data_IF_023792877449
#
_entry.id   IF_023792877449
#
_cell.length_a   1.000
_cell.length_b   1.000
_cell.length_c   1.000
_cell.angle_alpha   90.00
_cell.angle_beta   90.00
_cell.angle_gamma   90.00
#
_symmetry.space_group_name_H-M   'P 1'
#
loop_
_entity.id
_entity.type
_entity.pdbx_description
1 polymer ?
#
# COMPACT_ATOMS: atom_id res chain seq x y z
N UNK A 1 -1.16 12.31 -54.16
CA UNK A 1 -1.21 12.13 -53.18
C UNK A 1 -0.16 12.27 -52.10
N UNK A 2 -0.59 13.36 -51.06
CA UNK A 2 0.30 13.52 -50.16
C UNK A 2 0.57 12.62 -48.84
N UNK A 3 2.13 12.16 -48.74
CA UNK A 3 1.72 11.28 -47.41
C UNK A 3 1.46 11.91 -46.22
N UNK A 4 0.09 11.24 -45.51
CA UNK A 4 -0.03 12.07 -44.47
C UNK A 4 0.76 11.75 -43.61
N UNK A 5 2.21 12.17 -43.06
CA UNK A 5 2.77 12.45 -41.99
C UNK A 5 1.60 12.03 -40.78
N UNK A 6 1.92 10.82 -40.55
CA UNK A 6 1.76 10.13 -38.89
C UNK A 6 1.78 11.31 -38.04
N UNK A 7 1.23 11.93 -37.05
CA UNK A 7 2.10 12.73 -36.42
C UNK A 7 2.45 11.57 -34.59
N UNK A 8 3.63 12.15 -34.70
CA UNK A 8 4.68 11.10 -33.66
C UNK A 8 3.68 11.51 -31.94
N UNK A 9 3.71 9.96 -31.66
CA UNK A 9 2.48 9.86 -30.36
C UNK A 9 2.97 10.93 -29.31
N UNK A 10 2.19 11.29 -28.48
CA UNK A 10 2.31 12.41 -27.33
C UNK A 10 3.62 12.02 -26.14
N UNK A 11 4.51 12.61 -25.98
CA UNK A 11 5.26 12.47 -24.85
C UNK A 11 4.72 11.78 -23.50
N UNK A 12 4.78 10.96 -22.83
CA UNK A 12 4.03 10.57 -21.78
C UNK A 12 4.18 11.28 -20.39
N UNK A 13 3.67 11.86 -19.59
CA UNK A 13 3.60 12.40 -18.45
C UNK A 13 4.77 12.46 -17.41
N UNK A 14 5.59 13.25 -16.85
CA UNK A 14 6.68 13.86 -16.27
C UNK A 14 5.82 12.79 -14.97
N UNK A 15 6.90 12.70 -14.17
CA UNK A 15 6.29 12.24 -12.80
C UNK A 15 5.94 13.46 -11.94
N UNK A 16 6.50 14.27 -12.11
CA UNK A 16 5.93 15.56 -11.28
C UNK A 16 4.52 16.34 -11.69
N UNK A 17 4.31 16.25 -13.11
CA UNK A 17 3.28 16.29 -13.57
C UNK A 17 2.08 15.37 -13.49
N UNK A 18 2.48 13.96 -13.20
CA UNK A 18 1.62 13.41 -12.68
C UNK A 18 1.14 13.44 -11.11
N UNK A 19 2.24 13.84 -10.66
CA UNK A 19 1.80 14.16 -8.65
C UNK A 19 1.21 15.10 -9.10
N UNK A 20 1.18 16.63 -9.71
CA UNK A 20 0.04 17.47 -9.72
C UNK A 20 -1.25 17.20 -10.58
N UNK A 21 -1.23 16.33 -11.25
CA UNK A 21 -2.62 16.10 -11.71
C UNK A 21 -2.92 15.18 -10.65
N UNK A 22 -2.79 14.56 -10.04
CA UNK A 22 -3.55 13.96 -8.72
C UNK A 22 -3.97 14.88 -7.36
N UNK A 23 -2.78 16.00 -7.23
CA UNK A 23 -3.20 17.18 -6.50
C UNK A 23 -4.54 17.48 -7.13
N UNK A 24 -4.84 18.56 -8.27
CA UNK A 24 -5.43 18.92 -8.66
C UNK A 24 -7.02 18.02 -8.94
N UNK A 25 -6.74 16.65 -8.78
CA UNK A 25 -7.98 15.83 -9.12
C UNK A 25 -8.31 16.14 -7.96
N UNK A 26 -7.83 15.77 -6.32
CA UNK A 26 -8.32 16.25 -5.42
C UNK A 26 -8.96 17.11 -4.82
N UNK A 27 -7.88 18.60 -5.14
CA UNK A 27 -8.46 20.13 -4.97
C UNK A 27 -10.07 20.12 -5.78
N UNK A 28 -10.29 19.65 -6.72
CA UNK A 28 -11.29 19.51 -7.38
C UNK A 28 -12.38 18.66 -7.13
N UNK A 29 -12.25 17.48 -6.15
CA UNK A 29 -12.87 16.85 -6.10
C UNK A 29 -12.63 16.31 -4.51
N UNK A 30 -13.05 17.05 -3.45
CA UNK A 30 -13.20 16.87 -2.29
C UNK A 30 -13.95 15.96 -1.65
N UNK A 31 -14.80 15.28 -1.96
CA UNK A 31 -15.76 14.42 -1.66
C UNK A 31 -14.91 12.82 -1.57
N UNK A 32 -13.76 12.92 -2.18
CA UNK A 32 -12.60 11.39 -2.16
C UNK A 32 -12.13 11.53 -1.26
N UNK A 33 -12.17 12.46 0.23
CA UNK A 33 -11.27 12.59 1.34
C UNK A 33 -12.31 11.98 2.16
N UNK A 34 -13.45 11.77 2.27
CA UNK A 34 -14.39 11.51 3.03
C UNK A 34 -14.12 10.08 3.65
N UNK A 35 -13.88 9.25 2.58
CA UNK A 35 -13.66 7.58 3.13
C UNK A 35 -12.50 7.67 4.15
N UNK A 36 -10.96 8.04 3.73
CA UNK A 36 -9.69 8.28 4.63
C UNK A 36 -10.45 8.93 5.48
N UNK A 37 -11.01 9.95 5.82
CA UNK A 37 -11.41 10.94 6.89
C UNK A 37 -12.40 9.87 7.95
N UNK A 38 -13.32 9.30 7.35
CA UNK A 38 -14.36 8.37 8.09
C UNK A 38 -13.62 7.35 8.80
N UNK A 39 -12.45 6.86 8.41
CA UNK A 39 -11.73 5.63 8.40
C UNK A 39 -10.55 6.31 9.56
N UNK A 40 -9.88 7.12 9.56
CA UNK A 40 -9.10 7.98 10.60
C UNK A 40 -9.52 8.00 11.71
N UNK A 41 -11.25 8.87 11.58
CA UNK A 41 -11.55 8.85 12.60
C UNK A 41 -12.81 8.12 13.36
N UNK A 42 -12.78 7.14 12.82
CA UNK A 42 -13.16 5.65 13.59
C UNK A 42 -12.13 5.05 14.52
N UNK A 43 -11.26 4.85 13.51
CA UNK A 43 -9.75 4.74 14.51
C UNK A 43 -9.09 5.04 15.48
N UNK A 44 -9.22 6.61 15.68
CA UNK A 44 -9.00 7.91 16.75
C UNK A 44 -10.05 7.67 18.28
N UNK A 45 -11.08 8.07 17.17
CA UNK A 45 -12.35 7.83 18.60
C UNK A 45 -13.19 6.72 18.70
N UNK A 46 -13.01 5.41 18.09
CA UNK A 46 -13.43 4.51 18.30
C UNK A 46 -13.00 3.49 19.48
N UNK A 47 -13.54 1.92 19.09
CA UNK A 47 -13.21 1.29 20.08
C UNK A 47 -11.80 0.87 19.57
N UNK A 48 -10.62 -0.11 20.54
CA UNK A 48 -9.63 -0.31 20.03
C UNK A 48 -10.27 -2.11 20.54
N UNK A 49 -9.64 -2.92 19.27
CA UNK A 49 -9.87 -4.40 19.03
C UNK A 49 -8.04 -4.62 19.53
N UNK A 50 -8.17 -5.01 20.94
CA UNK A 50 -6.30 -5.18 21.14
C UNK A 50 -6.00 -6.58 21.40
N UNK A 51 -4.98 -7.07 21.29
CA UNK A 51 -4.55 -8.14 20.98
C UNK A 51 -3.10 -8.35 22.86
N UNK A 52 -3.18 -6.84 23.49
CA UNK A 52 -2.67 -7.10 24.61
C UNK A 52 -2.70 -8.53 25.85
N UNK A 53 -3.50 -8.91 25.37
CA UNK A 53 -3.60 -10.72 26.64
C UNK A 53 -2.71 -11.53 25.97
N UNK A 54 -2.70 -11.62 24.46
CA UNK A 54 -1.73 -12.71 23.74
C UNK A 54 -0.45 -12.13 23.98
N UNK A 55 -0.17 -11.31 23.80
CA UNK A 55 1.14 -10.33 23.84
C UNK A 55 1.81 -10.33 25.26
N UNK A 56 0.84 -10.67 26.08
CA UNK A 56 1.48 -10.94 27.94
C UNK A 56 1.38 -12.02 27.95
N UNK A 57 0.78 -13.02 27.35
CA UNK A 57 0.79 -14.87 27.54
C UNK A 57 2.41 -15.27 26.80
N UNK A 58 2.54 -14.17 25.63
CA UNK A 58 3.85 -14.95 24.87
C UNK A 58 5.05 -14.03 25.51
N UNK A 59 5.07 -12.83 26.26
CA UNK A 59 5.94 -12.56 27.64
C UNK A 59 5.94 -13.66 28.24
N UNK A 60 4.96 -14.03 29.04
CA UNK A 60 5.05 -14.82 30.20
C UNK A 60 5.59 -16.07 29.81
N UNK A 61 5.32 -16.81 28.55
CA UNK A 61 5.70 -18.15 28.18
C UNK A 61 7.60 -17.68 27.38
N UNK A 62 8.04 -16.50 27.28
CA UNK A 62 9.32 -16.38 27.21
C UNK A 62 9.67 -16.23 28.61
N UNK A 63 9.64 -15.70 28.87
CA UNK A 63 10.03 -15.79 30.83
C UNK A 63 10.27 -17.14 31.76
N UNK A 64 8.53 -18.35 30.98
CA UNK A 64 8.96 -19.49 32.07
C UNK A 64 9.99 -20.18 30.94
N UNK A 65 10.52 -20.02 29.89
CA UNK A 65 11.59 -21.06 29.59
C UNK A 65 13.08 -20.39 29.28
N UNK A 66 13.78 -20.20 30.21
CA UNK A 66 15.29 -19.82 30.72
C UNK A 66 16.42 -19.83 29.35
N UNK A 67 16.12 -20.71 28.55
CA UNK A 67 16.89 -21.16 27.32
C UNK A 67 16.09 -20.95 26.14
N UNK A 68 15.14 -20.20 25.85
CA UNK A 68 14.82 -19.68 24.79
C UNK A 68 14.82 -18.25 25.19
N UNK A 69 14.86 -17.78 26.38
CA UNK A 69 14.80 -16.18 26.67
C UNK A 69 16.77 -15.74 26.73
N UNK A 70 17.07 -16.80 27.07
CA UNK A 70 18.77 -16.33 26.76
C UNK A 70 19.00 -16.09 25.15
N UNK A 71 18.64 -17.58 24.39
CA UNK A 71 18.89 -17.07 23.51
C UNK A 71 18.79 -16.19 22.62
N UNK A 72 17.74 -15.38 22.53
CA UNK A 72 16.70 -14.26 22.41
C UNK A 72 17.34 -13.31 22.69
N UNK A 73 18.28 -13.33 23.64
CA UNK A 73 18.51 -11.86 24.69
C UNK A 73 19.89 -11.57 23.51
N UNK A 74 20.14 -12.87 23.32
CA UNK A 74 21.40 -12.84 22.29
C UNK A 74 21.78 -11.89 21.17
N UNK A 75 20.38 -12.10 20.83
CA UNK A 75 20.26 -11.23 19.80
C UNK A 75 20.01 -9.52 19.74
N UNK A 76 19.68 -9.31 20.86
CA UNK A 76 19.24 -8.65 21.78
C UNK A 76 20.08 -7.37 22.30
N UNK A 77 20.50 -5.51 21.74
CA UNK A 77 21.37 -5.16 22.53
C UNK A 77 21.16 -4.70 24.10
N UNK A 78 19.70 -5.44 24.60
CA UNK A 78 19.18 -4.46 26.27
C UNK A 78 17.83 -6.34 26.46
N UNK A 79 18.34 -6.81 27.57
CA UNK A 79 17.62 -7.86 27.80
C UNK A 79 15.80 -7.15 28.64
N UNK A 80 15.98 -5.81 28.18
CA UNK A 80 14.62 -5.30 28.67
C UNK A 80 13.71 -4.86 27.62
N UNK A 81 14.16 -4.77 26.18
CA UNK A 81 14.04 -4.40 25.29
C UNK A 81 12.68 -5.03 24.72
N UNK A 82 12.50 -6.50 25.23
CA UNK A 82 11.40 -7.18 24.50
C UNK A 82 10.45 -7.05 25.83
N UNK A 83 10.10 -6.81 26.95
CA UNK A 83 9.13 -6.39 27.69
C UNK A 83 8.93 -5.03 27.44
N UNK A 84 9.63 -4.09 27.18
CA UNK A 84 9.11 -2.80 26.68
C UNK A 84 8.41 -2.57 25.45
N UNK A 85 8.63 -3.21 24.74
CA UNK A 85 8.53 -3.28 23.08
C UNK A 85 6.94 -4.22 23.06
N UNK A 86 7.05 -5.16 23.72
CA UNK A 86 5.69 -5.38 23.89
C UNK A 86 4.65 -5.21 24.41
N UNK A 87 5.28 -4.16 25.90
CA UNK A 87 4.13 -3.54 26.76
C UNK A 87 3.43 -2.17 25.44
N UNK A 88 4.37 -1.93 24.85
CA UNK A 88 4.52 -0.48 23.83
C UNK A 88 3.34 -1.09 22.79
N UNK A 89 3.88 -2.44 22.09
CA UNK A 89 2.99 -2.63 21.12
C UNK A 89 1.46 -2.95 21.61
N UNK A 90 1.07 -3.74 22.66
CA UNK A 90 0.44 -3.93 23.52
C UNK A 90 -0.86 -3.04 23.95
N UNK A 91 -0.44 -1.69 23.93
CA UNK A 91 -0.95 -0.47 24.05
C UNK A 91 -1.50 0.38 22.71
N UNK A 92 -0.72 0.58 21.53
CA UNK A 92 -0.84 0.70 20.68
C UNK A 92 -1.37 -0.21 19.10
N UNK A 93 -1.49 -1.80 19.55
CA UNK A 93 -2.22 -2.37 18.72
C UNK A 93 -3.56 -2.29 18.81
N UNK A 94 -4.11 -2.05 17.47
CA UNK A 94 -5.38 -2.05 17.42
C UNK A 94 -6.06 -2.62 16.18
N UNK A 95 -6.65 -4.18 15.89
CA UNK A 95 -6.87 -5.07 14.59
C UNK A 95 -7.74 -3.98 13.92
N UNK A 96 -8.74 -3.17 14.37
CA UNK A 96 -8.87 -2.57 12.85
C UNK A 96 -8.25 -1.75 12.85
N UNK A 97 -7.24 -0.99 13.09
CA UNK A 97 -6.00 -0.87 11.76
C UNK A 97 -6.10 -1.79 10.57
N UNK A 98 -6.40 -2.81 9.95
CA UNK A 98 -7.00 -3.87 9.27
C UNK A 98 -7.27 -3.65 8.41
N UNK A 99 -8.12 -2.46 8.50
CA UNK A 99 -9.29 -1.47 7.81
C UNK A 99 -8.71 -0.78 6.85
N UNK A 100 -6.99 -0.40 6.91
CA UNK A 100 -6.40 0.25 6.55
C UNK A 100 -5.63 -0.50 5.67
N UNK A 101 -5.67 -0.61 4.61
CA UNK A 101 -4.69 -1.42 3.30
C UNK A 101 -3.52 -0.70 2.77
N UNK A 102 -3.36 0.21 3.15
CA UNK A 102 -2.33 1.21 2.54
C UNK A 102 -1.35 0.61 1.94
N UNK A 103 -0.59 0.57 1.13
CA UNK A 103 -1.33 2.19 0.09
C UNK A 103 -2.41 1.57 -1.28
N UNK A 104 -2.48 0.41 -1.16
CA UNK A 104 -3.35 -0.70 -1.95
C UNK A 104 -5.11 -0.92 -1.58
N UNK A 105 -5.42 0.22 -0.65
CA UNK A 105 -6.65 0.65 -0.44
C UNK A 105 -6.77 2.77 0.52
N UNK A 106 -7.88 2.11 1.24
CA UNK A 106 -8.32 3.39 2.12
C UNK A 106 -6.62 3.57 3.09
N UNK A 107 -5.97 5.06 2.78
CA UNK A 107 -4.99 5.27 3.66
C UNK A 107 -5.88 5.68 5.20
N UNK A 108 -4.36 5.02 5.91
CA UNK A 108 -5.00 6.21 7.33
C UNK A 108 -3.63 6.21 8.20
N UNK A 109 -3.62 7.34 8.84
CA UNK A 109 -2.47 7.43 9.79
C UNK A 109 -2.80 7.05 11.10
N UNK A 110 -3.83 6.28 11.76
CA UNK A 110 -4.05 6.08 12.60
C UNK A 110 -3.94 4.38 13.26
N UNK A 111 -4.18 4.01 11.41
CA UNK A 111 -3.92 2.58 11.22
C UNK A 111 -2.68 2.32 12.06
N UNK A 112 -2.02 1.94 12.66
CA UNK A 112 -1.05 1.53 13.89
C UNK A 112 -0.74 2.31 14.82
N UNK A 113 -1.24 3.50 14.98
CA UNK A 113 -1.40 4.52 16.39
C UNK A 113 -2.64 4.25 17.26
N UNK A 114 -2.88 3.16 17.90
CA UNK A 114 -3.66 3.29 19.58
C UNK A 114 -3.11 4.26 20.22
N UNK A 115 -4.30 4.79 20.45
CA UNK A 115 -4.11 5.37 21.78
C UNK A 115 -4.95 5.35 22.92
N UNK A 116 -3.80 5.14 24.07
CA UNK A 116 -4.51 5.20 25.25
C UNK A 116 -5.85 6.34 25.51
N UNK A 117 -5.49 7.86 25.31
CA UNK A 117 -6.25 8.43 25.53
C UNK A 117 -6.47 8.81 24.05
N UNK A 118 -7.89 9.57 23.89
CA UNK A 118 -8.83 10.30 22.63
C UNK A 118 -8.85 11.76 23.70
N UNK A 119 -9.73 12.50 23.10
CA UNK A 119 -9.85 14.10 22.74
C UNK A 119 -11.56 13.91 23.64
N UNK A 120 -11.95 12.70 24.20
CA UNK A 120 -13.13 12.07 24.13
C UNK A 120 -12.95 11.50 25.94
N UNK A 121 -11.45 11.18 26.32
CA UNK A 121 -11.03 10.55 27.14
C UNK A 121 -10.18 9.12 26.83
N UNK A 122 -10.50 8.11 27.91
CA UNK A 122 -9.90 6.96 27.98
C UNK A 122 -10.34 5.96 26.52
N UNK A 123 -9.73 5.59 25.90
CA UNK A 123 -10.39 4.47 24.51
C UNK A 123 -11.09 3.41 25.12
N UNK A 124 -11.88 3.20 24.70
CA UNK A 124 -12.29 1.68 25.04
C UNK A 124 -11.95 0.86 24.28
N UNK A 125 -11.09 -0.35 25.22
CA UNK A 125 -10.51 -1.46 24.71
C UNK A 125 -11.25 -2.32 24.92
N UNK A 126 -11.54 -3.57 23.62
CA UNK A 126 -12.29 -4.42 23.72
C UNK A 126 -10.77 -5.82 22.92
N UNK A 127 -10.96 -6.78 24.32
CA UNK A 127 -9.91 -7.90 24.32
C UNK A 127 -10.33 -9.03 23.09
N UNK A 128 -9.42 -8.91 22.03
CA UNK A 128 -9.44 -10.55 21.84
C UNK A 128 -9.16 -11.73 22.24
N UNK A 129 -9.53 -12.85 21.89
CA UNK A 129 -9.14 -14.16 23.20
C UNK A 129 -8.65 -14.75 22.01
N UNK A 130 -7.31 -15.64 22.21
CA UNK A 130 -6.50 -16.47 21.60
C UNK A 130 -6.42 -15.86 20.38
N UNK A 131 -5.43 -17.10 19.86
CA UNK A 131 -4.54 -16.47 18.20
C UNK A 131 -5.49 -16.67 17.23
N UNK A 132 -6.42 -17.81 17.54
CA UNK A 132 -7.82 -17.74 16.47
C UNK A 132 -8.94 -16.86 15.79
N UNK A 133 -8.56 -16.45 17.59
CA UNK A 133 -9.38 -15.11 17.75
C UNK A 133 -9.13 -13.84 16.54
N UNK A 134 -8.05 -13.34 17.14
CA UNK A 134 -6.66 -12.69 15.92
C UNK A 134 -7.09 -12.47 14.47
N UNK A 135 -6.41 -13.85 13.93
CA UNK A 135 -6.71 -14.70 12.85
C UNK A 135 -7.91 -14.12 12.24
N UNK A 136 -9.39 -14.91 13.00
CA UNK A 136 -10.53 -14.80 12.42
C UNK A 136 -10.87 -12.84 12.43
N UNK A 137 -10.36 -12.44 13.11
CA UNK A 137 -10.52 -10.74 13.41
C UNK A 137 -9.90 -10.04 12.22
N UNK A 138 -8.53 -10.47 12.06
CA UNK A 138 -7.28 -9.90 11.45
C UNK A 138 -7.65 -9.55 9.93
N UNK A 139 -8.30 -11.17 9.20
CA UNK A 139 -8.85 -11.72 7.92
C UNK A 139 -9.90 -10.74 7.59
N UNK A 140 -10.56 -11.03 8.41
CA UNK A 140 -11.98 -10.50 8.68
C UNK A 140 -12.17 -8.60 7.97
N UNK A 141 -11.32 -7.97 8.88
CA UNK A 141 -11.19 -6.60 8.66
C UNK A 141 -10.44 -6.32 7.66
N UNK A 142 -9.08 -7.18 7.24
CA UNK A 142 -8.30 -7.04 5.91
C UNK A 142 -9.58 -7.38 4.63
N UNK A 143 -10.52 -8.19 4.74
CA UNK A 143 -11.16 -8.56 3.50
C UNK A 143 -12.82 -7.02 3.34
N UNK A 144 -12.97 -6.60 4.68
CA UNK A 144 -13.59 -5.49 4.77
C UNK A 144 -13.01 -4.44 4.02
N UNK A 145 -11.92 -4.28 4.42
CA UNK A 145 -10.99 -3.27 4.13
C UNK A 145 -10.61 -3.07 2.64
N UNK A 146 -10.38 -4.35 2.19
CA UNK A 146 -10.35 -4.51 0.80
C UNK A 146 -11.33 -3.71 0.16
N UNK A 147 -12.86 -4.05 0.55
CA UNK A 147 -14.06 -3.80 -0.30
C UNK A 147 -13.70 -2.05 0.34
N UNK A 148 -13.62 -1.06 0.67
CA UNK A 148 -13.55 -0.02 1.37
C UNK A 148 -12.47 0.43 0.53
N UNK A 149 -11.22 -0.09 0.36
CA UNK A 149 -10.09 0.40 -0.79
C UNK A 149 -10.43 -0.04 -2.19
N UNK A 150 -11.26 -0.86 -2.60
CA UNK A 150 -11.79 -1.29 -3.93
C UNK A 150 -12.54 0.29 -4.19
N UNK A 151 -13.71 0.43 -2.95
CA UNK A 151 -14.58 1.68 -3.53
C UNK A 151 -13.93 2.55 -3.68
N UNK A 152 -12.65 2.86 -2.65
CA UNK A 152 -12.03 4.18 -2.67
C UNK A 152 -11.00 4.35 -3.87
N UNK A 153 -10.54 2.93 -4.45
CA UNK A 153 -9.38 3.67 -5.74
C UNK A 153 -10.69 3.77 -6.82
N UNK A 154 -11.67 2.97 -6.80
CA UNK A 154 -12.59 3.22 -7.80
C UNK A 154 -12.82 4.53 -7.97
N UNK A 155 -13.30 5.39 -6.98
CA UNK A 155 -13.68 6.80 -6.94
C UNK A 155 -12.59 7.74 -7.18
N UNK A 156 -11.01 7.42 -6.95
CA UNK A 156 -9.91 8.15 -7.50
C UNK A 156 -10.00 7.58 -8.85
N UNK A 157 -10.28 6.35 -9.58
CA UNK A 157 -9.88 5.96 -11.14
C UNK A 157 -11.35 7.11 -11.79
N UNK A 158 -12.29 7.09 -11.19
CA UNK A 158 -12.71 8.12 -11.80
C UNK A 158 -12.75 9.90 -12.69
N UNK A 159 -11.39 10.12 -11.59
CA UNK A 159 -10.78 11.70 -12.00
C UNK A 159 -10.23 11.24 -13.40
N UNK A 160 -9.71 9.88 -13.45
CA UNK A 160 -8.69 9.81 -14.86
C UNK A 160 -9.27 9.28 -15.58
N UNK A 161 -10.39 8.08 -15.67
CA UNK A 161 -11.13 8.18 -16.76
C UNK A 161 -11.60 9.00 -17.80
N UNK A 162 -12.03 8.67 -18.77
CA UNK A 162 -12.68 9.66 -19.96
C UNK A 162 -14.02 9.55 -19.83
N UNK A 163 -14.73 11.11 -20.30
CA UNK A 163 -16.41 11.40 -19.66
C UNK A 163 -17.09 10.65 -19.32
N UNK A 164 -17.02 9.27 -20.64
CA UNK A 164 -18.35 8.42 -21.72
C UNK A 164 -17.66 7.06 -20.62
N UNK A 165 -16.20 6.95 -20.23
CA UNK A 165 -16.33 5.54 -18.86
C UNK A 165 -16.82 6.07 -17.78
N UNK A 166 -17.16 7.52 -16.70
CA UNK A 166 -17.30 7.87 -15.93
C UNK A 166 -19.06 7.53 -16.21
N UNK A 167 -20.27 7.89 -17.17
CA UNK A 167 -21.21 8.09 -16.90
C UNK A 167 -21.97 6.46 -16.77
N UNK A 168 -21.43 5.49 -17.21
CA UNK A 168 -22.06 3.85 -16.82
C UNK A 168 -21.85 4.23 -15.24
N UNK A 169 -22.79 4.54 -14.40
CA UNK A 169 -22.92 4.01 -13.08
C UNK A 169 -23.63 2.63 -12.48
N UNK A 170 -24.44 2.06 -13.63
CA UNK A 170 -24.32 0.84 -13.05
C UNK A 170 -23.76 -0.24 -13.51
N UNK A 171 -22.60 0.01 -14.04
CA UNK A 171 -21.36 -0.93 -13.91
C UNK A 171 -21.03 -0.65 -12.86
N UNK A 172 -20.73 0.33 -12.25
CA UNK A 172 -19.60 0.77 -10.98
C UNK A 172 -19.56 -0.31 -9.98
N UNK A 173 -20.92 -0.46 -9.41
CA UNK A 173 -20.82 -1.74 -8.54
C UNK A 173 -20.20 -3.28 -8.67
N UNK A 174 -20.32 -3.38 -10.19
CA UNK A 174 -19.96 -4.53 -10.62
C UNK A 174 -18.52 -4.74 -10.69
N UNK A 175 -18.18 -3.52 -11.25
CA UNK A 175 -16.22 -3.08 -11.46
C UNK A 175 -15.88 -3.01 -10.11
N UNK A 176 -16.25 -2.59 -9.14
CA UNK A 176 -16.06 -2.27 -7.54
C UNK A 176 -15.96 -4.17 -6.65
N UNK A 177 -17.09 -4.66 -6.96
CA UNK A 177 -17.04 -6.09 -6.42
C UNK A 177 -16.37 -6.83 -7.05
N UNK A 178 -15.87 -6.98 -8.38
CA UNK A 178 -14.93 -7.78 -9.64
C UNK A 178 -13.43 -7.42 -8.80
N UNK A 179 -13.33 -6.17 -8.97
CA UNK A 179 -11.74 -5.88 -8.42
C UNK A 179 -11.70 -5.95 -6.89
N UNK A 180 -12.52 -5.97 -6.32
CA UNK A 180 -12.68 -6.04 -4.64
C UNK A 180 -11.79 -7.77 -4.85
N UNK A 181 -12.59 -8.95 -5.36
CA UNK A 181 -12.58 -10.22 -5.41
C UNK A 181 -10.77 -10.13 -5.89
N UNK A 182 -10.38 -9.52 -7.09
CA UNK A 182 -9.23 -9.80 -7.50
C UNK A 182 -7.94 -9.13 -6.32
N UNK A 183 -8.36 -8.06 -6.07
CA UNK A 183 -7.27 -6.98 -4.96
C UNK A 183 -7.16 -7.87 -3.75
N UNK A 184 -8.39 -8.72 -2.96
CA UNK A 184 -8.13 -9.33 -2.20
C UNK A 184 -7.69 -10.28 -2.59
N UNK A 185 -7.61 -11.72 -3.38
CA UNK A 185 -6.66 -12.68 -3.88
C UNK A 185 -5.29 -12.45 -4.13
N UNK A 186 -5.28 -11.29 -5.17
CA UNK A 186 -4.16 -10.24 -5.11
C UNK A 186 -2.95 -10.51 -3.47
N UNK A 187 -3.77 -9.88 -3.09
CA UNK A 187 -3.14 -9.43 -1.46
C UNK A 187 -2.96 -11.22 -1.06
N UNK A 188 -3.69 -11.37 -0.42
CA UNK A 188 -3.25 -13.13 -0.12
C UNK A 188 -2.11 -14.06 -0.67
N UNK A 189 -2.02 -13.49 -2.40
CA UNK A 189 -1.32 -14.40 -2.74
C UNK A 189 -0.29 -13.86 -2.85
N UNK A 190 0.09 -12.13 -2.39
CA UNK A 190 1.14 -11.50 -2.23
C UNK A 190 1.88 -11.85 -1.02
N UNK A 191 0.86 -12.11 0.26
CA UNK A 191 1.67 -12.09 1.62
C UNK A 191 2.07 -13.84 1.25
N UNK A 192 1.43 -14.43 0.68
CA UNK A 192 2.04 -15.82 0.91
C UNK A 192 3.38 -16.15 -0.33
N UNK A 193 3.36 -15.31 -1.16
CA UNK A 193 4.29 -15.79 -1.89
C UNK A 193 5.91 -14.80 -1.30
N UNK A 194 5.25 -13.51 -0.41
CA UNK A 194 6.75 -12.91 0.37
C UNK A 194 6.69 -13.92 1.47
N UNK A 195 6.12 -14.66 1.92
CA UNK A 195 6.01 -15.37 3.02
C UNK A 195 7.20 -16.64 2.65
N UNK A 196 6.76 -17.04 1.23
CA UNK A 196 7.64 -18.21 0.58
C UNK A 196 9.04 -17.39 0.33
N UNK A 197 9.21 -16.08 -0.02
CA UNK A 197 10.49 -15.64 0.09
C UNK A 197 11.39 -15.50 0.32
N UNK A 198 10.44 -14.88 1.85
CA UNK A 198 11.68 -14.26 3.09
C UNK A 198 12.38 -15.64 3.53
N UNK A 199 11.28 -16.77 4.03
CA UNK A 199 11.88 -17.55 4.53
C UNK A 199 13.04 -18.69 3.79
N UNK A 200 13.41 -18.77 2.37
CA UNK A 200 14.64 -18.69 1.77
C UNK A 200 15.40 -17.83 2.26
N UNK A 201 15.23 -16.97 1.46
CA UNK A 201 16.25 -15.48 1.77
C UNK A 201 16.78 -15.36 3.59
N UNK A 202 15.88 -15.42 4.58
CA UNK A 202 16.86 -15.38 5.64
C UNK A 202 18.11 -17.13 5.79
N UNK A 203 17.40 -17.90 5.70
CA UNK A 203 17.87 -18.75 5.76
C UNK A 203 19.58 -18.52 5.14
N UNK A 204 19.48 -18.11 3.25
CA UNK A 204 20.49 -18.06 2.75
C UNK A 204 21.11 -16.66 3.62
N UNK A 205 21.11 -15.62 4.09
CA UNK A 205 21.43 -14.57 4.64
C UNK A 205 22.36 -15.51 6.19
N UNK A 206 21.29 -16.16 6.84
CA UNK A 206 22.06 -17.00 8.12
C UNK A 206 23.28 -17.69 7.15
N UNK A 207 22.96 -18.72 6.46
CA UNK A 207 24.68 -19.65 6.22
C UNK A 207 25.71 -18.30 5.80
N UNK A 208 25.02 -17.70 5.02
CA UNK A 208 25.93 -16.76 4.26
C UNK A 208 26.69 -15.75 5.32
N UNK A 209 26.09 -15.34 6.39
CA UNK A 209 26.51 -14.19 7.32
C UNK A 209 27.64 -15.07 8.18
N UNK A 210 27.26 -16.68 8.35
CA UNK A 210 27.91 -17.78 8.97
C UNK A 210 29.15 -17.64 9.05
N UNK A 211 29.41 -17.60 7.30
CA UNK A 211 30.39 -17.95 6.42
C UNK A 211 31.48 -16.29 6.53
N UNK A 212 30.81 -15.44 6.03
CA UNK A 212 31.54 -13.39 6.43
C UNK A 212 30.24 -12.25 6.12
N UNK A 213 30.32 -11.84 7.19
CA UNK A 213 28.83 -11.11 7.40
C UNK A 213 28.80 -10.06 6.74
N UNK A 214 29.65 -9.52 5.64
CA UNK A 214 29.60 -8.62 4.37
C UNK A 214 28.89 -9.92 3.23
N UNK A 215 29.18 -10.99 3.48
CA UNK A 215 27.92 -11.39 2.02
C UNK A 215 27.17 -11.79 2.53
N UNK A 216 26.65 -12.21 3.75
CA UNK A 216 25.03 -11.73 4.40
C UNK A 216 24.50 -10.67 4.17
N UNK A 217 25.42 -9.56 4.23
CA UNK A 217 24.89 -8.18 4.00
C UNK A 217 24.63 -7.98 2.39
N UNK A 218 25.11 -8.51 1.82
CA UNK A 218 25.44 -8.62 0.31
C UNK A 218 24.06 -9.12 -0.29
N UNK A 219 23.62 -10.50 0.18
CA UNK A 219 22.16 -11.16 0.08
C UNK A 219 21.09 -10.12 0.91
N UNK A 220 21.00 -10.00 1.62
CA UNK A 220 19.91 -9.10 1.96
C UNK A 220 20.04 -7.32 1.13
N UNK A 221 20.55 -7.41 0.62
CA UNK A 221 20.62 -5.81 -0.11
C UNK A 221 19.77 -6.20 -1.33
N UNK A 222 20.45 -7.56 -1.90
CA UNK A 222 20.31 -8.04 -3.30
C UNK A 222 18.60 -8.60 -3.45
N UNK A 223 18.04 -9.19 -1.85
CA UNK A 223 17.18 -9.48 -2.08
C UNK A 223 15.91 -8.21 -1.24
N UNK A 224 16.91 -7.43 -1.17
CA UNK A 224 15.68 -6.05 -0.82
C UNK A 224 15.67 -5.27 -1.53
N UNK A 225 16.46 -5.05 -2.83
CA UNK A 225 16.27 -4.53 -4.58
C UNK A 225 15.53 -5.41 -4.88
N UNK A 226 15.62 -6.35 -4.95
CA UNK A 226 14.66 -7.40 -5.51
C UNK A 226 12.92 -7.32 -5.60
N UNK A 227 12.72 -7.43 -3.81
CA UNK A 227 11.93 -7.16 -3.32
C UNK A 227 11.09 -5.90 -3.77
N UNK A 228 11.55 -4.50 -3.65
CA UNK A 228 11.42 -3.31 -4.50
C UNK A 228 10.78 -2.77 -5.58
N UNK A 229 11.77 -3.86 -6.39
CA UNK A 229 10.87 -4.10 -7.69
C UNK A 229 9.33 -5.38 -7.86
N UNK A 230 9.20 -5.85 -7.17
CA UNK A 230 8.16 -6.59 -7.20
C UNK A 230 6.82 -5.61 -6.51
N UNK A 231 7.36 -4.85 -5.11
CA UNK A 231 6.72 -3.83 -5.17
C UNK A 231 6.03 -2.33 -5.80
N UNK A 232 7.23 -2.31 -6.81
CA UNK A 232 6.71 -1.62 -8.04
C UNK A 232 5.55 -1.94 -9.24
N UNK A 233 5.74 -3.35 -8.97
CA UNK A 233 5.20 -4.23 -10.24
C UNK A 233 3.60 -4.11 -9.60
N UNK A 234 3.78 -4.56 -8.37
CA UNK A 234 2.64 -4.60 -7.29
C UNK A 234 1.68 -3.41 -7.37
N UNK A 235 2.16 -2.15 -7.43
CA UNK A 235 1.37 -1.31 -7.16
C UNK A 235 0.48 -0.34 -8.66
N UNK A 236 1.09 -1.19 -9.42
CA UNK A 236 0.65 -1.34 -11.22
C UNK A 236 -0.13 -2.68 -11.49
N UNK A 237 -0.25 -3.42 -10.40
CA UNK A 237 -1.30 -4.17 -10.74
C UNK A 237 -2.60 -3.78 -10.01
N UNK A 238 -2.61 -2.96 -9.45
CA UNK A 238 -3.69 -2.47 -8.31
C UNK A 238 -4.51 -1.43 -9.33
N UNK A 239 -3.27 -0.83 -9.83
CA UNK A 239 -3.85 0.47 -10.80
C UNK A 239 -4.74 -0.07 -12.43
N UNK A 240 -4.36 -1.35 -12.74
CA UNK A 240 -4.77 -1.98 -14.11
C UNK A 240 -6.09 -2.94 -13.47
N UNK A 241 -5.79 -3.25 -12.66
CA UNK A 241 -7.23 -4.12 -12.06
C UNK A 241 -8.63 -2.89 -11.43
N UNK A 242 -7.89 -1.61 -11.46
CA UNK A 242 -9.49 -1.08 -11.18
C UNK A 242 -9.45 -0.31 -12.33
N UNK A 243 -8.80 0.46 -13.11
CA UNK A 243 -8.89 1.12 -14.59
C UNK A 243 -9.33 0.30 -15.50
N UNK A 244 -8.66 -0.92 -15.44
CA UNK A 244 -9.36 -1.68 -16.81
C UNK A 244 -10.19 -2.66 -16.97
N UNK A 245 -10.52 -2.82 -15.06
CA UNK A 245 -11.23 -4.07 -14.89
C UNK A 245 -10.86 -5.19 -15.03
N UNK A 246 -9.31 -5.39 -15.72
CA UNK A 246 -8.38 -7.03 -16.14
C UNK A 246 -8.93 -7.60 -14.90
N UNK A 247 -8.72 -9.07 -15.79
CA UNK A 247 -8.15 -10.01 -15.03
C UNK A 247 -7.09 -10.27 -14.80
N UNK A 248 -6.31 -10.77 -13.39
CA UNK A 248 -5.19 -10.75 -12.37
C UNK A 248 -3.66 -11.19 -13.88
N UNK A 249 -4.28 -12.22 -14.65
CA UNK A 249 -3.08 -12.70 -14.89
C UNK A 249 -2.86 -11.32 -16.09
N UNK A 250 -4.04 -10.95 -16.86
CA UNK A 250 -3.72 -9.89 -17.35
C UNK A 250 -3.53 -8.46 -17.34
N UNK A 251 -3.75 -8.60 -16.18
CA UNK A 251 -2.69 -7.05 -15.16
C UNK A 251 -1.11 -7.42 -14.73
N UNK A 252 -1.09 -8.26 -14.02
CA UNK A 252 0.46 -8.88 -14.14
C UNK A 252 1.03 -8.69 -15.24
N UNK A 253 0.50 -8.90 -16.47
CA UNK A 253 1.29 -9.06 -17.66
C UNK A 253 1.88 -7.62 -18.05
N UNK A 254 0.71 -6.82 -18.28
CA UNK A 254 0.36 -5.34 -18.55
C UNK A 254 1.24 -4.36 -17.51
N UNK A 255 1.09 -4.98 -16.29
CA UNK A 255 1.79 -4.01 -15.41
C UNK A 255 3.10 -4.23 -15.35
N UNK A 256 3.83 -5.19 -15.02
CA UNK A 256 5.56 -5.83 -15.54
C UNK A 256 5.64 -5.24 -16.88
N UNK A 257 5.01 -4.92 -18.34
CA UNK A 257 5.34 -4.34 -19.15
C UNK A 257 5.72 -3.01 -18.93
N UNK A 258 4.67 -2.22 -18.44
CA UNK A 258 4.94 -0.60 -17.83
C UNK A 258 6.00 -0.76 -17.27
N UNK A 259 6.35 -1.09 -16.24
CA UNK A 259 7.55 -1.34 -15.23
C UNK A 259 8.69 -1.61 -16.35
N UNK A 260 8.86 -2.10 -16.66
CA UNK A 260 10.28 -2.64 -17.76
C UNK A 260 10.63 -1.61 -18.49
N UNK A 261 9.43 -1.10 -19.11
CA UNK A 261 9.82 0.12 -20.09
C UNK A 261 9.91 1.34 -19.23
N UNK A 262 9.61 1.46 -18.43
CA UNK A 262 9.10 2.61 -17.47
C UNK A 262 10.25 2.62 -15.88
N UNK A 263 11.41 2.14 -15.85
CA UNK A 263 11.63 1.40 -14.95
C UNK A 263 12.16 2.79 -13.90
N UNK A 264 12.66 4.01 -14.64
CA UNK A 264 13.22 4.59 -14.25
C UNK A 264 12.20 5.91 -13.04
N UNK A 265 11.26 6.32 -14.76
CA UNK A 265 10.03 6.86 -14.38
C UNK A 265 9.19 6.28 -12.93
N UNK A 266 9.11 5.29 -13.18
CA UNK A 266 8.01 4.53 -12.31
C UNK A 266 9.15 4.34 -10.64
N UNK A 267 9.89 3.90 -10.72
CA UNK A 267 10.95 4.08 -9.64
C UNK A 267 11.03 5.31 -8.45
N UNK A 268 11.35 6.81 -9.63
CA UNK A 268 11.14 8.10 -9.23
C UNK A 268 10.20 8.27 -8.90
N UNK A 269 8.65 7.85 -9.42
CA UNK A 269 7.73 8.19 -8.87
C UNK A 269 7.31 7.77 -7.35
N UNK A 270 7.32 6.45 -7.38
CA UNK A 270 7.37 5.35 -6.13
C UNK A 270 8.29 6.30 -4.68
N UNK A 271 9.59 6.39 -5.42
CA UNK A 271 10.40 7.21 -4.72
C UNK A 271 10.28 8.32 -3.81
N UNK A 272 9.83 9.61 -4.38
CA UNK A 272 9.29 10.54 -4.09
C UNK A 272 7.86 10.70 -3.28
N UNK A 273 6.97 9.73 -3.55
CA UNK A 273 5.62 8.96 -2.48
C UNK A 273 6.46 8.64 -1.46
N UNK A 274 7.42 7.66 -1.37
CA UNK A 274 7.92 6.84 -0.47
C UNK A 274 8.10 8.54 0.20
N UNK A 275 9.54 9.15 -0.08
CA UNK A 275 9.67 9.95 0.80
C UNK A 275 8.80 11.42 1.28
N UNK A 276 7.77 11.72 0.30
CA UNK A 276 6.79 12.93 1.34
C UNK A 276 6.12 11.93 2.19
N UNK A 277 5.92 10.38 1.95
CA UNK A 277 4.67 9.66 3.02
C UNK A 277 6.04 10.04 4.26
N UNK A 278 7.40 9.12 4.01
CA UNK A 278 8.00 9.58 5.29
C UNK A 278 8.38 10.40 5.99
N UNK A 279 8.51 11.92 4.98
CA UNK A 279 8.44 13.07 5.36
C UNK A 279 7.52 13.79 6.51
N UNK A 280 6.62 13.77 5.53
CA UNK A 280 4.67 14.21 6.21
C UNK A 280 4.58 13.76 7.25
N UNK A 281 4.68 12.49 7.14
CA UNK A 281 4.61 11.30 8.10
C UNK A 281 5.24 11.75 9.67
N UNK A 282 6.05 12.45 9.82
CA UNK A 282 6.43 13.13 10.80
C UNK A 282 6.12 14.86 11.05
N UNK A 283 5.73 15.16 10.71
CA UNK A 283 5.14 16.14 10.75
C UNK A 283 3.51 15.98 11.13
N UNK A 284 2.44 15.24 10.49
CA UNK A 284 1.45 15.04 10.55
C UNK A 284 1.10 14.27 11.65
N UNK A 285 2.13 13.71 12.35
CA UNK A 285 2.25 13.27 14.03
C UNK A 285 2.61 13.53 15.39
N UNK A 286 3.12 15.26 14.84
CA UNK A 286 3.66 15.49 15.91
C UNK A 286 2.32 16.38 17.02
N UNK A 287 0.80 16.20 16.89
CA UNK A 287 0.03 16.52 17.49
C UNK A 287 -0.07 15.35 18.07
N UNK A 288 -0.31 15.62 19.99
CA UNK A 288 -0.89 14.27 20.95
C UNK A 288 -2.20 14.09 20.57
N UNK A 289 -2.24 12.62 20.32
CA UNK A 289 -3.65 11.99 20.17
C UNK A 289 -4.47 12.03 21.04
N UNK A 290 -4.33 12.59 22.30
CA UNK A 290 -5.68 13.52 23.24
C UNK A 290 -5.71 14.64 22.38
N UNK A 291 -5.48 15.42 21.82
CA UNK A 291 -5.33 16.96 21.81
C UNK A 291 -6.67 16.67 20.33
N UNK A 292 -7.27 17.86 20.16
CA UNK A 292 -7.90 18.16 18.84
C UNK A 292 -7.30 18.58 17.71
N UNK A 293 -6.12 19.25 18.16
CA UNK A 293 -4.85 19.30 16.64
C UNK A 293 -4.75 18.59 15.76
N UNK A 294 -4.83 16.68 16.65
CA UNK A 294 -4.59 15.41 15.69
C UNK A 294 -5.81 15.55 14.09
N UNK A 295 -7.06 16.14 14.49
CA UNK A 295 -7.58 16.58 13.26
C UNK A 295 -7.06 17.00 11.71
N UNK A 296 -6.34 18.02 12.21
CA UNK A 296 -5.39 18.72 11.25
C UNK A 296 -4.60 17.96 10.60
N UNK A 297 -3.67 17.03 11.62
CA UNK A 297 -2.80 16.10 11.08
C UNK A 297 -3.75 14.55 10.21
N UNK A 298 -4.81 14.18 10.75
CA UNK A 298 -5.66 13.38 9.91
C UNK A 298 -6.24 14.43 8.59
N UNK A 299 -6.72 15.16 8.43
CA UNK A 299 -7.36 15.72 7.58
C UNK A 299 -6.03 16.33 6.14
N UNK A 300 -5.04 16.71 6.88
CA UNK A 300 -3.70 16.92 5.89
C UNK A 300 -3.10 15.34 5.61
N UNK A 301 -3.43 14.67 6.10
CA UNK A 301 -2.47 13.32 5.79
C UNK A 301 -4.10 12.42 4.87
N UNK A 302 -5.10 12.63 5.38
CA UNK A 302 -5.64 12.11 4.22
C UNK A 302 -5.86 12.68 2.75
N UNK A 303 -5.63 14.71 2.65
CA UNK A 303 -5.63 15.02 1.31
C UNK A 303 -4.49 14.55 0.48
N UNK A 304 -3.00 13.96 1.03
CA UNK A 304 -1.95 14.22 0.60
C UNK A 304 -1.75 13.15 0.11
N UNK A 305 -2.21 11.67 1.24
CA UNK A 305 -2.06 10.50 0.28
C UNK A 305 -3.01 10.20 -1.20
N UNK A 306 -4.23 10.83 -0.66
CA UNK A 306 -5.38 10.63 -1.84
C UNK A 306 -4.69 11.28 -3.41
N UNK A 307 -4.04 12.54 -3.01
CA UNK A 307 -3.52 13.00 -4.19
C UNK A 307 -2.10 12.17 -4.75
N UNK A 308 -1.15 11.46 -3.89
CA UNK A 308 -0.47 10.80 -4.36
C UNK A 308 -0.99 9.64 -4.75
N UNK A 309 -1.87 9.11 -4.27
CA UNK A 309 -2.52 7.88 -4.66
C UNK A 309 -3.11 8.00 -6.39
N UNK A 310 -3.65 9.43 -6.19
CA UNK A 310 -4.42 9.67 -7.93
C UNK A 310 -3.13 10.03 -8.60
N UNK A 311 -1.87 10.43 -8.21
CA UNK A 311 -0.96 10.69 -9.07
C UNK A 311 -0.38 9.22 -9.56
N UNK A 312 -0.54 8.10 -9.06
CA UNK A 312 -0.32 6.88 -9.74
C UNK A 312 -1.26 6.30 -10.53
N UNK A 313 -2.63 6.66 -10.57
CA UNK A 313 -3.59 6.22 -11.13
C UNK A 313 -3.04 6.97 -12.42
N UNK A 314 -2.92 8.40 -12.65
CA UNK A 314 -2.68 9.30 -13.75
C UNK A 314 -1.42 8.76 -14.72
N UNK A 315 -0.20 8.66 -13.46
CA UNK A 315 1.09 8.10 -14.31
C UNK A 315 0.66 6.70 -15.14
N UNK A 316 -0.13 5.81 -14.19
CA UNK A 316 -0.16 4.44 -14.75
C UNK A 316 -1.18 4.71 -16.41
N UNK A 317 -2.33 5.54 -16.34
CA UNK A 317 -3.28 5.46 -17.31
C UNK A 317 -2.68 5.96 -18.60
N UNK A 318 -1.64 6.90 -18.61
CA UNK A 318 -1.05 7.79 -19.43
C UNK A 318 -0.01 6.96 -20.05
N UNK A 319 1.34 6.35 -19.17
CA UNK A 319 1.65 5.46 -19.85
C UNK A 319 1.22 3.73 -21.07
N UNK A 320 -0.31 3.43 -20.49
CA UNK A 320 -0.99 2.55 -21.07
C UNK A 320 -1.49 3.32 -22.55
N UNK A 321 -1.70 4.94 -22.14
CA UNK A 321 -2.18 4.86 -22.99
C UNK A 321 -0.80 5.28 -24.48
N UNK A 322 0.36 5.70 -24.10
CA UNK A 322 1.38 5.95 -24.64
C UNK A 322 1.75 4.88 -25.42
N UNK A 323 1.59 3.84 -25.10
CA UNK A 323 2.48 2.38 -25.21
C UNK A 323 1.20 1.98 -26.68
N UNK A 324 -0.18 2.54 -26.49
CA UNK A 324 -1.46 1.70 -27.47
C UNK A 324 -1.23 2.80 -28.50
N UNK A 325 -0.74 3.96 -28.20
CA UNK A 325 -0.18 5.08 -29.77
C UNK A 325 0.79 4.64 -30.36
N UNK A 326 1.96 4.40 -29.49
CA UNK A 326 3.05 3.45 -30.09
C UNK A 326 3.11 2.39 -31.04
N UNK A 327 2.23 1.58 -30.57
CA UNK A 327 1.53 0.07 -31.17
C UNK A 327 0.93 0.59 -32.39
N UNK A 328 0.09 1.75 -32.20
CA UNK A 328 -0.89 1.57 -33.25
C UNK A 328 -0.05 2.62 -34.82
N UNK A 329 0.80 3.37 -34.52
CA UNK A 329 1.31 3.82 -35.04
C UNK A 329 2.64 2.90 -35.36
N UNK A 330 3.30 2.10 -35.12
CA UNK A 330 3.99 0.81 -36.02
C UNK A 330 3.15 0.08 -36.61
N UNK A 331 2.31 -0.68 -36.01
CA UNK A 331 0.84 -1.04 -37.11
C UNK A 331 1.01 -0.62 -37.96
N UNK A 332 0.57 0.76 -38.42
CA UNK A 332 0.12 1.59 -39.60
C UNK A 332 1.67 1.30 -40.47
N UNK A 333 2.69 1.97 -39.95
CA UNK A 333 3.79 1.49 -40.65
C UNK A 333 3.75 0.79 -41.77
N UNK A 334 4.16 0.85 -43.15
CA UNK A 334 4.04 -0.15 -44.27
C UNK A 334 5.71 -0.96 -44.09
N UNK A 335 5.35 -2.40 -44.46
CA UNK A 335 6.69 -3.26 -44.23
C UNK A 335 7.42 -2.51 -44.78
N UNK A 336 8.90 -2.24 -43.81
CA UNK A 336 9.99 -2.34 -44.49
C UNK A 336 10.58 -3.10 -45.53
N UNK A 337 10.23 -2.77 -46.89
CA UNK A 337 10.75 -3.12 -48.32
C UNK A 337 12.49 -3.42 -48.29
N UNK A 338 13.24 -4.80 -47.31
CA UNK A 338 14.25 -5.31 -47.91
C UNK A 338 14.53 -5.26 -49.09
N UNK A 339 15.53 -3.79 -49.16
CA UNK A 339 16.77 -3.97 -50.46
C UNK A 339 17.30 -5.34 -50.35
#
# INVERSE_FOLDING_TARGET
MGKRQVAGPTPPLGVIDSLGHGLHAVATHLPLLILPLVLDLFLWLGPQLSIAPLLSQALAFVRANPEFASALNQQLPDPNALPELVAQVGETANLFGFLSTAPLGVPSMMAGRGAAFTPLGTSLHINVPGVLGVVMWGSGLTVIGMLLGSIYLHLIARTVQAPAARADRRALAEKILRSWLHLTLLAFLALGALALYLLPLSVLTLVTTAVHPLLGGLVNSLGAFFAMYVVFTYVFIVQEVVLSGSQLRTALRKSSAIVRTNAQPAAGLLLIILLLNLGLGFVWGLPDGASWLMLLGISFHAFVNTALIAGTFYFYADRVRWQSELQRIIAAQPPATKA
#
